data_IF_810283695250
#
_entry.id   IF_810283695250
#
_cell.length_a   1.000
_cell.length_b   1.000
_cell.length_c   1.000
_cell.angle_alpha   90.00
_cell.angle_beta   90.00
_cell.angle_gamma   90.00
#
_symmetry.space_group_name_H-M   'P 1'
#
loop_
_entity.id
_entity.type
_entity.pdbx_description
1 polymer ?
#
# COMPACT_ATOMS: atom_id res chain seq x y z
N UNK A 1 -3.24 -7.52 -1.53
CA UNK A 1 -3.10 -6.85 -2.74
C UNK A 1 -3.73 -5.35 -3.12
N UNK A 2 -3.05 -4.18 -3.17
CA UNK A 2 -2.42 -2.51 -3.20
C UNK A 2 -1.37 -2.32 -1.72
N UNK A 3 -1.87 -3.38 -1.02
CA UNK A 3 -0.86 -2.58 0.47
C UNK A 3 -0.08 -2.26 0.01
N UNK A 4 1.26 -3.42 -0.79
CA UNK A 4 2.46 -3.55 -0.34
C UNK A 4 3.18 -1.87 -1.61
N UNK A 5 2.20 -1.86 -2.25
CA UNK A 5 2.30 -0.49 -3.72
C UNK A 5 1.61 0.97 -2.46
N UNK A 6 0.80 0.47 -1.71
CA UNK A 6 0.54 1.54 -0.87
C UNK A 6 1.49 1.98 0.23
N UNK A 7 1.95 0.91 1.00
CA UNK A 7 3.03 1.30 2.05
C UNK A 7 4.55 1.46 1.66
N UNK A 8 4.81 0.99 0.37
CA UNK A 8 6.02 1.53 -0.51
C UNK A 8 5.69 3.40 -0.81
N UNK A 9 4.54 3.64 -1.10
CA UNK A 9 4.42 4.89 -1.85
C UNK A 9 4.92 6.12 -0.41
N UNK A 10 4.03 5.75 1.16
CA UNK A 10 5.07 6.19 2.10
C UNK A 10 5.83 6.34 2.44
N UNK A 11 6.48 4.97 2.19
CA UNK A 11 8.31 4.95 2.88
C UNK A 11 9.32 5.66 1.58
N UNK A 12 8.93 5.72 0.48
CA UNK A 12 9.19 6.45 -1.25
C UNK A 12 9.27 8.11 -0.47
N UNK A 13 8.52 7.99 0.45
CA UNK A 13 8.32 9.52 0.76
C UNK A 13 8.89 9.92 1.82
N UNK A 14 9.37 9.44 2.48
CA UNK A 14 9.52 9.72 4.11
C UNK A 14 8.91 9.76 5.28
N UNK A 15 7.70 9.48 4.48
CA UNK A 15 6.69 10.43 5.26
C UNK A 15 6.57 9.97 6.90
N UNK A 16 6.76 8.67 7.20
CA UNK A 16 6.98 8.25 8.50
C UNK A 16 7.76 6.85 8.63
N UNK A 17 9.11 6.99 8.55
CA UNK A 17 9.87 5.81 8.66
C UNK A 17 10.12 5.48 9.89
N UNK A 18 10.19 6.03 10.74
CA UNK A 18 10.54 4.98 11.97
C UNK A 18 8.94 4.40 12.43
N UNK A 19 7.91 4.42 11.93
CA UNK A 19 7.19 3.61 12.20
C UNK A 19 7.11 2.62 11.40
N UNK A 20 7.15 2.64 10.42
CA UNK A 20 7.48 1.72 9.15
C UNK A 20 8.68 0.39 9.77
N UNK A 21 9.49 1.18 9.96
CA UNK A 21 10.83 0.12 11.17
C UNK A 21 10.21 -0.80 12.39
N UNK A 22 9.40 0.35 13.07
CA UNK A 22 8.54 -0.32 13.97
C UNK A 22 7.69 -1.48 14.04
N UNK A 23 6.77 -1.66 12.74
CA UNK A 23 6.23 -2.60 12.21
C UNK A 23 6.77 -3.47 11.56
N UNK A 24 8.32 -3.35 11.04
CA UNK A 24 8.66 -4.30 10.50
C UNK A 24 9.45 -5.20 11.33
N UNK A 25 10.01 -4.85 12.49
CA UNK A 25 10.28 -5.22 13.61
C UNK A 25 9.33 -6.15 14.57
N UNK A 26 7.68 -5.24 14.72
CA UNK A 26 7.09 -6.29 15.40
C UNK A 26 6.41 -7.10 14.29
N UNK A 27 6.93 -7.55 13.05
CA UNK A 27 6.63 -8.87 12.31
C UNK A 27 7.65 -9.80 11.62
N UNK A 28 8.90 -9.43 12.83
CA UNK A 28 9.47 -10.17 12.91
C UNK A 28 10.84 -9.59 12.43
N UNK A 29 11.72 -8.94 11.83
CA UNK A 29 12.68 -8.31 11.40
C UNK A 29 13.25 -7.56 12.52
N UNK A 30 13.41 -8.36 14.01
CA UNK A 30 13.52 -7.25 15.25
C UNK A 30 14.71 -6.72 15.00
N UNK A 31 15.72 -6.47 14.21
CA UNK A 31 16.65 -5.76 14.28
C UNK A 31 17.22 -4.55 13.07
N UNK A 32 15.96 -4.40 12.62
CA UNK A 32 16.02 -3.69 11.38
C UNK A 32 16.23 -2.26 11.49
N UNK A 33 16.37 -1.59 10.65
CA UNK A 33 16.43 0.20 10.36
C UNK A 33 16.22 0.55 9.32
N UNK A 34 16.15 -0.55 8.55
CA UNK A 34 15.20 0.04 7.23
C UNK A 34 13.69 0.04 7.06
N UNK A 35 12.96 1.18 6.70
CA UNK A 35 11.71 1.10 6.52
C UNK A 35 11.39 0.28 5.46
N UNK A 36 12.15 -0.48 4.45
CA UNK A 36 11.45 -1.56 3.56
C UNK A 36 11.51 -2.94 3.82
N UNK A 37 12.04 -2.67 4.89
CA UNK A 37 12.14 -4.29 5.88
C UNK A 37 11.14 -4.52 5.80
N UNK A 38 9.76 -3.38 6.52
CA UNK A 38 8.39 -3.58 6.63
C UNK A 38 7.82 -4.51 4.86
N UNK A 39 8.21 -3.91 3.38
CA UNK A 39 7.36 -4.57 2.67
C UNK A 39 7.65 -6.05 2.68
N UNK A 40 9.27 -6.09 2.79
CA UNK A 40 9.66 -7.63 2.80
C UNK A 40 8.64 -8.60 3.99
N UNK A 41 8.66 -8.27 5.14
CA UNK A 41 8.27 -8.76 6.12
C UNK A 41 6.43 -8.95 5.60
N UNK A 42 5.93 -7.94 5.43
CA UNK A 42 4.75 -7.85 4.60
C UNK A 42 4.24 -8.69 3.61
N UNK A 43 5.20 -8.62 3.11
CA UNK A 43 5.26 -10.27 1.62
C UNK A 43 5.48 -11.46 2.32
N UNK A 44 6.16 -11.47 3.22
CA UNK A 44 6.27 -12.81 3.93
C UNK A 44 5.19 -12.99 4.58
N UNK A 45 4.85 -12.49 4.82
CA UNK A 45 3.25 -12.94 5.99
C UNK A 45 2.15 -12.90 4.61
N UNK A 46 1.94 -12.28 3.70
CA UNK A 46 0.95 -12.38 2.36
C UNK A 46 1.29 -13.86 1.99
N UNK A 47 2.54 -14.54 1.97
CA UNK A 47 2.85 -15.50 1.31
C UNK A 47 2.25 -17.22 2.44
N UNK A 48 2.48 -16.28 3.48
CA UNK A 48 2.28 -17.91 4.74
C UNK A 48 0.94 -17.37 4.87
N UNK A 49 0.38 -16.81 4.48
CA UNK A 49 -1.69 -16.65 4.57
C UNK A 49 -2.20 -16.78 3.25
N UNK A 50 -1.81 -17.16 2.26
CA UNK A 50 -2.15 -17.81 1.01
C UNK A 50 -2.70 -16.75 0.18
N UNK A 51 -2.30 -15.43 0.42
CA UNK A 51 -2.91 -13.87 0.15
C UNK A 51 -2.14 -13.28 -1.05
N UNK A 52 -0.67 -13.87 -1.30
CA UNK A 52 0.24 -13.14 -1.84
C UNK A 52 -0.28 -13.43 -3.69
N UNK A 53 -0.94 -14.24 -3.68
CA UNK A 53 -1.30 -14.49 -5.54
C UNK A 53 -2.97 -14.00 -5.65
N UNK A 54 -3.22 -12.54 -5.00
CA UNK A 54 -4.67 -11.75 -5.60
C UNK A 54 -4.20 -10.78 -6.04
N UNK A 55 -4.53 -10.78 -7.24
CA UNK A 55 -4.57 -9.96 -8.29
C UNK A 55 -5.59 -9.17 -8.50
N UNK A 56 -5.84 -7.57 -8.95
CA UNK A 56 -6.58 -6.59 -9.13
C UNK A 56 -7.83 -7.43 -10.23
N UNK A 57 -7.18 -7.45 -11.36
CA UNK A 57 -7.82 -8.11 -12.38
C UNK A 57 -8.61 -9.63 -12.34
N UNK A 58 -8.22 -10.34 -11.13
CA UNK A 58 -9.25 -11.24 -10.83
C UNK A 58 -10.17 -10.99 -10.09
N UNK A 59 -10.09 -10.21 -10.03
CA UNK A 59 -11.39 -9.13 -9.49
C UNK A 59 -12.54 -8.53 -11.12
N UNK A 60 -11.81 -8.63 -11.89
CA UNK A 60 -12.55 -7.60 -13.05
C UNK A 60 -12.16 -5.91 -13.12
N UNK A 61 -11.11 -5.54 -11.97
CA UNK A 61 -11.20 -4.30 -12.14
C UNK A 61 -10.14 -4.06 -13.69
N UNK A 62 -10.59 -3.08 -14.47
CA UNK A 62 -9.77 -2.75 -15.67
C UNK A 62 -9.25 -1.41 -15.34
N UNK A 63 -7.63 -1.26 -15.92
CA UNK A 63 -6.87 -0.29 -16.17
C UNK A 63 -7.58 0.81 -16.22
N UNK A 64 -8.39 1.27 -17.12
CA UNK A 64 -9.19 2.38 -17.68
C UNK A 64 -10.07 3.06 -15.97
N UNK A 65 -10.09 2.31 -15.37
CA UNK A 65 -11.13 2.19 -14.35
C UNK A 65 -10.37 3.02 -12.81
N UNK A 66 -8.97 2.79 -13.08
CA UNK A 66 -8.36 3.41 -11.68
C UNK A 66 -8.80 4.73 -11.38
N UNK A 67 -8.79 6.23 -12.01
CA UNK A 67 -9.21 7.01 -11.78
C UNK A 67 -10.28 6.94 -11.45
N UNK A 68 -11.33 6.73 -11.72
CA UNK A 68 -12.60 6.40 -11.16
C UNK A 68 -12.62 5.46 -10.00
N UNK A 69 -12.04 4.77 -9.70
CA UNK A 69 -11.75 4.00 -8.49
C UNK A 69 -11.02 5.06 -7.11
N UNK A 70 -10.18 5.56 -8.03
CA UNK A 70 -9.48 6.77 -6.87
C UNK A 70 -10.35 8.27 -6.58
N UNK A 71 -10.89 8.83 -7.17
CA UNK A 71 -12.39 9.75 -7.17
C UNK A 71 -13.28 8.75 -6.39
N UNK A 72 -13.47 7.93 -6.69
CA UNK A 72 -14.60 6.84 -5.78
C UNK A 72 -14.38 7.33 -4.28
N UNK A 73 -13.15 6.43 -4.57
CA UNK A 73 -12.44 6.21 -2.92
C UNK A 73 -12.32 7.81 -1.68
N UNK A 74 -12.24 8.37 -2.79
CA UNK A 74 -11.92 10.45 -1.90
C UNK A 74 -13.42 10.73 -1.66
N UNK A 75 -14.38 10.26 -2.80
CA UNK A 75 -15.77 11.14 -2.63
C UNK A 75 -16.53 10.34 -1.49
N UNK A 76 -16.27 8.88 -1.25
CA UNK A 76 -17.05 8.16 -0.28
C UNK A 76 -16.76 8.39 0.52
N UNK A 77 -15.16 8.09 1.36
CA UNK A 77 -13.93 7.97 2.50
C UNK A 77 -13.35 9.43 2.60
N UNK A 78 -13.47 10.20 2.11
CA UNK A 78 -12.13 11.03 1.95
C UNK A 78 -11.67 11.92 3.54
N UNK A 79 -12.76 11.90 3.91
CA UNK A 79 -12.02 12.07 5.71
C UNK A 79 -11.12 11.14 6.24
N UNK A 80 -10.86 9.94 5.65
CA UNK A 80 -9.80 8.99 6.20
C UNK A 80 -8.64 9.37 5.50
N UNK A 81 -8.66 10.11 3.95
CA UNK A 81 -7.06 10.52 3.81
C UNK A 81 -6.12 11.26 4.53
N UNK A 82 -7.30 12.56 5.38
CA UNK A 82 -6.88 12.91 6.56
C UNK A 82 -5.74 12.44 7.61
N UNK A 83 -6.32 11.05 7.93
CA UNK A 83 -5.41 9.87 8.45
C UNK A 83 -4.29 10.02 8.29
N UNK A 84 -3.57 9.83 6.54
CA UNK A 84 -2.48 9.72 5.96
C UNK A 84 -1.18 10.43 6.23
N UNK A 85 -0.63 10.00 6.36
CA UNK A 85 1.11 10.63 6.94
C UNK A 85 1.49 11.25 6.00
N UNK A 86 1.15 11.69 4.32
CA UNK A 86 1.40 12.57 3.66
C UNK A 86 -0.01 12.71 2.41
N UNK A 87 -0.05 13.85 2.28
CA UNK A 87 -1.27 14.00 1.21
C UNK A 87 -1.27 13.00 -0.09
N UNK A 88 -2.46 12.17 0.03
CA UNK A 88 -2.32 11.50 -1.14
C UNK A 88 -3.43 11.98 -2.43
N UNK A 89 -2.97 12.00 -3.61
CA UNK A 89 -4.37 12.72 -5.03
C UNK A 89 -4.58 11.48 -5.60
N UNK A 90 -6.10 11.61 -6.15
CA UNK A 90 -6.17 10.85 -6.72
C UNK A 90 -5.39 10.39 -7.57
N UNK A 91 -4.50 10.92 -8.70
CA UNK A 91 -3.66 10.95 -9.22
C UNK A 91 -2.68 9.78 -8.63
N UNK A 92 -2.25 10.14 -7.66
CA UNK A 92 -1.45 9.24 -6.33
C UNK A 92 -2.34 7.90 -6.10
N UNK A 93 -3.16 7.62 -5.88
CA UNK A 93 -4.39 6.43 -5.82
C UNK A 93 -4.03 5.44 -7.22
N UNK A 94 -5.04 6.58 -8.53
CA UNK A 94 -4.35 5.52 -9.38
C UNK A 94 -3.15 5.30 -9.82
N UNK A 95 -2.00 5.67 -9.39
CA UNK A 95 -0.61 4.98 -9.56
C UNK A 95 -0.40 4.23 -8.82
N UNK A 96 -1.14 4.15 -7.74
CA UNK A 96 -0.94 2.87 -6.19
C UNK A 96 -1.35 1.57 -6.79
N UNK A 97 -3.11 1.99 -7.76
CA UNK A 97 -3.60 0.74 -8.58
C UNK A 97 -3.10 0.15 -9.65
N UNK A 98 -2.18 1.29 -10.27
CA UNK A 98 -1.42 0.65 -11.24
C UNK A 98 -0.40 -0.26 -11.24
N UNK A 99 0.47 0.16 -9.52
CA UNK A 99 1.30 -0.52 -9.85
C UNK A 99 1.21 -1.94 -8.68
N UNK A 100 -0.07 -2.14 -8.57
CA UNK A 100 -0.32 -3.44 -7.80
C UNK A 100 -1.57 -4.18 -8.69
N UNK A 101 -1.62 -3.71 -9.70
CA UNK A 101 -2.95 -4.29 -10.36
C UNK A 101 -2.41 -6.00 -11.11
N UNK A 102 -1.28 -6.51 -11.54
CA UNK A 102 -1.01 -7.82 -11.41
C UNK A 102 0.35 -8.50 -11.19
#
# INVERSE_FOLDING_TARGET
MISKAYFTYFIEKHACDERFVRMAQALGKKDTKDPMDFIAALSELQEQCGVDGLKMSDYGIQPEEFMTLAQNARATMGGLFACDRAPLSDEDCAAIFKKAYC
#
